data_IF_056122891798
#
_entry.id   IF_056122891798
#
_cell.length_a   1.000
_cell.length_b   1.000
_cell.length_c   1.000
_cell.angle_alpha   90.00
_cell.angle_beta   90.00
_cell.angle_gamma   90.00
#
_symmetry.space_group_name_H-M   'P 1'
#
loop_
_entity.id
_entity.type
_entity.pdbx_description
1 polymer ?
#
# COMPACT_ATOMS: atom_id res chain seq x y z
N UNK A 1 -4.33 -10.30 -21.53
CA UNK A 1 -6.11 -10.17 -21.47
C UNK A 1 -6.17 -8.52 -21.26
N UNK A 2 -7.35 -8.27 -21.78
CA UNK A 2 -7.89 -6.98 -21.23
C UNK A 2 -8.43 -6.66 -19.84
N UNK A 3 -8.13 -5.80 -19.13
CA UNK A 3 -8.70 -5.70 -17.87
C UNK A 3 -10.10 -5.29 -18.00
N UNK A 4 -10.70 -5.88 -16.94
CA UNK A 4 -12.11 -5.57 -16.76
C UNK A 4 -12.38 -4.05 -16.97
N UNK A 5 -13.90 -3.43 -16.92
CA UNK A 5 -14.01 -1.73 -16.82
C UNK A 5 -13.71 -1.68 -15.32
N UNK A 6 -13.75 -2.51 -14.57
CA UNK A 6 -13.55 -2.37 -13.37
C UNK A 6 -12.38 -1.87 -13.10
N UNK A 7 -11.31 -2.06 -13.35
CA UNK A 7 -9.77 -1.72 -12.88
C UNK A 7 -10.00 -0.31 -12.85
N UNK A 8 -10.63 0.59 -14.08
CA UNK A 8 -10.75 1.94 -14.32
C UNK A 8 -11.91 2.60 -13.73
N UNK A 9 -12.62 2.06 -13.37
CA UNK A 9 -14.06 2.93 -12.40
C UNK A 9 -13.62 4.08 -11.37
N UNK A 10 -14.45 4.63 -11.94
CA UNK A 10 -14.35 5.76 -10.44
C UNK A 10 -15.36 5.81 -9.70
N UNK A 11 -15.12 6.15 -8.66
CA UNK A 11 -16.03 6.93 -7.88
C UNK A 11 -17.12 7.82 -8.11
N UNK A 12 -17.79 7.84 -8.00
CA UNK A 12 -19.38 9.06 -8.02
C UNK A 12 -19.24 9.90 -7.24
N UNK A 13 -18.32 9.71 -6.25
CA UNK A 13 -18.05 10.47 -5.13
C UNK A 13 -16.43 10.27 -4.56
N UNK A 14 -15.52 11.20 -4.63
CA UNK A 14 -14.63 11.31 -4.06
C UNK A 14 -14.25 11.01 -2.40
N UNK A 15 -13.18 9.82 -2.02
CA UNK A 15 -13.12 9.83 -0.76
C UNK A 15 -11.78 10.58 -0.63
N UNK A 16 -11.83 11.25 0.47
CA UNK A 16 -10.87 11.76 1.35
C UNK A 16 -10.51 11.36 2.48
N UNK A 17 -9.16 11.03 2.75
CA UNK A 17 -8.86 10.78 4.66
C UNK A 17 -8.12 12.26 4.81
N UNK A 18 -8.28 12.32 5.70
CA UNK A 18 -7.72 13.99 6.84
C UNK A 18 -6.12 13.17 7.35
N UNK A 19 -5.28 13.45 6.76
CA UNK A 19 -3.77 12.70 7.19
C UNK A 19 -3.04 13.92 7.77
N UNK A 20 -1.98 13.77 8.81
CA UNK A 20 -1.21 14.67 9.45
C UNK A 20 0.28 14.66 8.78
N UNK A 21 0.59 13.90 7.65
CA UNK A 21 1.94 14.37 6.89
C UNK A 21 1.31 14.44 5.33
N UNK A 22 0.44 14.28 5.16
CA UNK A 22 -0.01 14.50 3.40
C UNK A 22 -0.98 15.36 3.31
N UNK A 23 -1.62 15.77 4.28
CA UNK A 23 -2.92 16.80 4.72
C UNK A 23 -4.20 15.76 3.76
N UNK A 24 -3.66 15.61 2.86
CA UNK A 24 -5.41 14.87 2.28
C UNK A 24 -4.93 13.65 1.59
N UNK A 25 -5.40 12.42 1.72
CA UNK A 25 -5.03 11.34 0.62
C UNK A 25 -6.69 10.98 -0.02
N UNK A 26 -6.49 10.94 -1.40
CA UNK A 26 -7.46 11.09 -2.06
C UNK A 26 -8.02 9.38 -2.76
N UNK A 27 -8.64 9.29 -2.67
CA UNK A 27 -9.54 8.32 -3.36
C UNK A 27 -10.43 8.38 -4.06
N UNK A 28 -10.02 8.06 -5.63
CA UNK A 28 -11.06 8.20 -6.66
C UNK A 28 -11.55 6.88 -7.23
N UNK A 29 -10.50 5.80 -7.02
CA UNK A 29 -10.88 4.48 -7.88
C UNK A 29 -11.63 3.84 -6.97
N UNK A 30 -12.70 3.03 -7.34
CA UNK A 30 -13.58 1.89 -7.28
C UNK A 30 -12.59 1.06 -6.53
N UNK A 31 -12.14 0.42 -7.62
CA UNK A 31 -10.73 -0.51 -6.97
C UNK A 31 -10.45 -0.01 -5.58
N UNK A 32 -9.67 0.66 -5.27
CA UNK A 32 -8.95 1.20 -4.28
C UNK A 32 -9.56 1.25 -2.96
N UNK A 33 -10.95 2.08 -3.27
CA UNK A 33 -11.70 2.27 -2.05
C UNK A 33 -12.54 0.64 -1.87
N UNK A 34 -12.48 -0.20 -2.87
CA UNK A 34 -13.10 -1.22 -2.24
C UNK A 34 -12.15 -2.07 -1.44
N UNK A 35 -10.76 -2.19 -1.72
CA UNK A 35 -9.84 -3.17 -1.23
C UNK A 35 -9.62 -2.42 0.47
N UNK A 36 -9.45 -1.07 0.32
CA UNK A 36 -9.33 -0.27 1.61
C UNK A 36 -10.34 -0.35 3.05
N UNK A 37 -11.80 -0.95 2.03
CA UNK A 37 -12.89 -1.52 3.24
C UNK A 37 -12.51 -3.15 3.39
N UNK A 38 -12.12 -3.96 2.67
CA UNK A 38 -11.43 -5.20 3.18
C UNK A 38 -10.99 -5.54 4.83
N UNK A 39 -11.62 -6.52 5.11
CA UNK A 39 -11.23 -7.10 6.65
C UNK A 39 -10.01 -6.87 6.40
N UNK A 40 -8.99 -7.21 5.81
CA UNK A 40 -7.17 -7.65 6.00
C UNK A 40 -6.90 -5.87 5.84
N UNK A 41 -7.28 -5.13 4.86
CA UNK A 41 -6.86 -3.93 4.96
C UNK A 41 -7.38 -3.30 6.52
N UNK A 42 -7.93 -3.42 6.92
CA UNK A 42 -8.73 -2.35 8.09
C UNK A 42 -8.06 -3.00 9.38
N UNK A 43 -7.87 -4.13 9.37
CA UNK A 43 -6.90 -4.90 10.71
C UNK A 43 -5.65 -3.75 10.49
N UNK A 44 -4.76 -3.09 9.81
CA UNK A 44 -3.98 -2.27 10.12
C UNK A 44 -3.92 -1.39 11.09
N UNK A 45 -5.57 -0.85 10.68
CA UNK A 45 -5.41 0.48 12.12
C UNK A 45 -4.76 -0.02 13.11
N UNK A 46 -4.77 -1.44 13.51
CA UNK A 46 -4.66 -2.03 15.05
C UNK A 46 -3.13 -1.73 15.43
N UNK A 47 -2.62 -2.02 14.19
CA UNK A 47 -1.02 -2.35 13.97
C UNK A 47 -0.13 -1.36 13.82
N UNK A 48 1.01 -0.51 15.04
CA UNK A 48 1.46 0.17 15.08
C UNK A 48 2.78 -0.05 14.24
N UNK A 49 2.92 1.04 13.61
CA UNK A 49 3.82 1.06 12.51
C UNK A 49 5.68 0.58 13.37
N UNK A 50 6.13 1.30 14.61
CA UNK A 50 7.03 0.95 15.45
C UNK A 50 6.73 -0.05 16.08
N UNK A 51 5.93 -0.72 16.56
CA UNK A 51 5.81 -1.60 17.69
C UNK A 51 5.41 -1.02 18.73
N UNK A 52 6.23 -1.13 19.78
CA UNK A 52 6.21 -0.85 20.95
C UNK A 52 6.91 0.62 21.31
N UNK A 53 7.31 1.22 20.58
CA UNK A 53 8.14 2.33 20.40
C UNK A 53 6.87 3.69 20.78
N UNK A 54 5.82 3.65 20.99
CA UNK A 54 5.03 4.34 21.20
C UNK A 54 4.45 4.77 23.02
N UNK A 55 5.18 3.82 23.75
CA UNK A 55 5.55 3.55 24.67
C UNK A 55 6.41 4.42 25.50
N UNK A 56 7.55 4.84 24.87
CA UNK A 56 8.98 5.89 24.71
C UNK A 56 8.80 6.74 24.44
N UNK A 57 8.02 7.33 23.04
CA UNK A 57 7.62 8.06 22.06
C UNK A 57 6.18 8.53 22.09
N UNK A 58 6.01 9.11 22.73
CA UNK A 58 4.09 9.39 22.73
C UNK A 58 4.03 9.81 20.86
N UNK A 59 4.62 10.09 20.10
CA UNK A 59 4.27 10.88 19.09
C UNK A 59 4.63 9.46 18.31
N UNK A 60 5.08 8.51 18.40
CA UNK A 60 4.98 7.59 17.44
C UNK A 60 3.80 6.53 17.43
N UNK A 61 2.89 7.09 17.15
CA UNK A 61 1.10 6.72 17.81
C UNK A 61 0.72 5.85 15.83
N UNK A 62 1.32 5.86 15.01
CA UNK A 62 1.20 6.11 13.87
C UNK A 62 0.98 4.28 12.77
N UNK A 63 -0.10 4.34 12.63
CA UNK A 63 -0.46 3.07 12.22
C UNK A 63 -0.10 2.13 11.05
N UNK A 64 0.05 1.19 10.42
CA UNK A 64 0.23 0.55 9.15
C UNK A 64 -0.99 0.88 7.97
N UNK A 65 -2.29 0.85 8.86
CA UNK A 65 -3.44 1.75 8.00
C UNK A 65 -2.72 3.19 7.52
N UNK A 66 -2.19 3.63 7.95
CA UNK A 66 -1.79 5.56 7.52
C UNK A 66 -0.65 5.42 6.80
N UNK A 67 0.26 4.75 7.00
CA UNK A 67 1.32 4.45 6.46
C UNK A 67 0.94 3.76 5.07
N UNK A 68 0.41 2.58 4.81
CA UNK A 68 -0.05 1.75 3.20
C UNK A 68 -0.88 3.21 2.51
N UNK A 69 -1.28 4.13 3.10
CA UNK A 69 -2.24 5.16 2.33
C UNK A 69 -1.42 6.08 1.79
N UNK A 70 -0.29 6.64 2.83
CA UNK A 70 0.16 7.66 2.58
C UNK A 70 1.37 6.98 1.16
N UNK A 71 2.07 5.93 1.27
CA UNK A 71 3.10 4.87 0.26
C UNK A 71 1.84 5.21 -1.00
N UNK A 72 0.52 4.80 -0.70
CA UNK A 72 -0.53 4.79 -2.19
C UNK A 72 -0.69 6.29 -2.70
N UNK A 73 -0.26 6.96 -1.50
CA UNK A 73 -1.16 8.49 -2.44
C UNK A 73 0.47 9.09 -2.77
N UNK A 74 1.46 8.96 -2.26
CA UNK A 74 2.76 9.13 -3.14
C UNK A 74 3.16 8.51 -4.22
N UNK A 75 2.75 6.96 -4.43
CA UNK A 75 2.53 6.49 -5.81
C UNK A 75 1.75 7.27 -6.86
N UNK A 76 0.66 7.42 -6.41
CA UNK A 76 -0.35 8.07 -6.81
C UNK A 76 -0.14 9.30 -7.67
N UNK A 77 0.54 10.20 -6.74
CA UNK A 77 1.42 11.68 -7.12
C UNK A 77 2.34 11.37 -8.60
N UNK A 78 3.35 10.72 -8.08
CA UNK A 78 4.13 10.45 -9.13
C UNK A 78 3.28 10.15 -10.38
N UNK A 79 2.25 9.04 -10.64
CA UNK A 79 1.57 8.85 -11.62
C UNK A 79 1.09 10.02 -12.70
N UNK A 80 0.10 10.67 -11.64
CA UNK A 80 -0.55 11.29 -12.48
C UNK A 80 -0.12 12.77 -12.41
N UNK A 81 1.03 13.17 -11.25
CA UNK A 81 1.06 14.47 -11.57
C UNK A 81 2.60 14.59 -12.04
N UNK A 82 3.59 13.42 -12.52
CA UNK A 82 4.64 13.65 -12.49
C UNK A 82 4.80 13.91 -14.18
N UNK A 83 5.86 14.77 -14.45
CA UNK A 83 6.40 15.41 -15.92
C UNK A 83 6.12 14.60 -16.89
N UNK A 84 6.79 13.14 -16.53
CA UNK A 84 6.13 11.98 -17.38
C UNK A 84 4.69 11.67 -17.99
N UNK A 85 3.56 12.37 -17.34
CA UNK A 85 2.35 12.13 -17.79
C UNK A 85 1.62 11.24 -17.75
N UNK A 86 0.11 11.45 -17.53
CA UNK A 86 -0.71 10.39 -17.95
C UNK A 86 -0.66 9.55 -19.14
N UNK A 87 0.05 9.98 -20.09
CA UNK A 87 0.43 9.60 -21.16
C UNK A 87 1.14 8.13 -21.13
N UNK A 88 1.90 8.25 -20.30
CA UNK A 88 3.13 7.04 -20.27
C UNK A 88 2.96 5.36 -19.34
N UNK A 89 1.47 5.74 -18.64
CA UNK A 89 0.86 4.78 -17.86
C UNK A 89 -0.65 4.49 -18.46
N UNK A 90 -0.11 2.96 -18.63
CA UNK A 90 -1.07 2.47 -19.49
C UNK A 90 -2.54 2.18 -18.25
N UNK A 91 -3.92 1.95 -19.11
CA UNK A 91 -5.13 1.55 -17.98
C UNK A 91 -4.57 0.12 -17.43
N UNK A 92 -3.53 -0.63 -17.69
CA UNK A 92 -2.81 -1.84 -17.01
C UNK A 92 -2.25 -1.97 -15.47
N UNK A 93 -1.03 -0.76 -16.03
CA UNK A 93 -0.02 -0.42 -14.93
C UNK A 93 -0.17 0.61 -14.13
N UNK A 94 -0.90 1.74 -14.14
CA UNK A 94 -1.56 2.12 -12.96
C UNK A 94 -2.42 1.52 -12.07
N UNK A 95 -3.08 1.30 -12.53
CA UNK A 95 -3.85 0.11 -10.93
C UNK A 95 -2.92 -0.60 -10.72
N UNK A 96 -2.05 -1.50 -11.42
CA UNK A 96 -1.03 -2.58 -10.51
C UNK A 96 -0.32 -1.52 -9.66
N UNK A 97 0.32 -0.79 -9.70
CA UNK A 97 1.04 0.02 -9.16
C UNK A 97 0.24 0.65 -7.96
N UNK A 98 -0.94 1.36 -8.17
CA UNK A 98 -1.78 1.66 -6.85
C UNK A 98 -2.09 0.51 -5.97
N UNK A 99 -2.63 -0.54 -6.45
CA UNK A 99 -3.05 -1.89 -5.66
C UNK A 99 -1.53 -2.36 -4.89
N UNK A 100 -0.65 -2.26 -5.56
CA UNK A 100 0.69 -2.76 -5.06
C UNK A 100 1.50 -2.09 -3.67
N UNK A 101 1.25 -0.66 -4.02
CA UNK A 101 1.16 0.42 -3.17
C UNK A 101 0.63 0.38 -1.89
N UNK A 102 -0.87 0.06 -1.98
CA UNK A 102 -1.58 -0.15 -1.15
C UNK A 102 -1.24 -0.99 -0.22
N UNK A 103 -0.82 -2.44 -1.00
CA UNK A 103 -1.18 -3.63 0.05
C UNK A 103 0.32 -4.15 0.20
N UNK A 104 1.59 -3.12 0.11
CA UNK A 104 2.84 -3.83 0.04
C UNK A 104 3.01 -4.39 1.55
N UNK A 105 2.05 -3.64 2.75
CA UNK A 105 2.79 -3.83 4.18
C UNK A 105 1.34 -4.78 4.82
N UNK A 106 0.45 -5.42 4.18
CA UNK A 106 -0.42 -5.72 4.21
C UNK A 106 -0.46 -7.39 4.94
N UNK A 107 0.82 -7.81 5.00
CA UNK A 107 0.86 -9.11 5.95
C UNK A 107 1.56 -9.09 7.11
N UNK A 108 2.17 -7.78 7.32
CA UNK A 108 2.64 -7.38 8.82
C UNK A 108 1.10 -7.49 10.11
N UNK A 109 2.12 -8.47 11.15
CA UNK A 109 1.15 -8.82 12.26
C UNK A 109 1.73 -7.86 13.71
N UNK A 110 1.10 -7.77 14.77
CA UNK A 110 1.28 -6.71 15.67
C UNK A 110 3.10 -7.03 16.08
N UNK A 111 3.06 -6.06 16.76
CA UNK A 111 4.51 -6.15 16.93
C UNK A 111 5.91 -6.45 15.94
N UNK A 112 5.42 -5.83 14.45
CA UNK A 112 5.89 -6.37 13.44
C UNK A 112 7.33 -7.05 13.28
N UNK A 113 8.03 -6.90 13.36
CA UNK A 113 9.32 -7.51 12.98
C UNK A 113 10.06 -8.38 14.44
N UNK A 114 9.30 -7.97 15.80
CA UNK A 114 9.40 -8.59 16.61
C UNK A 114 8.67 -10.09 16.94
N UNK A 115 7.37 -9.71 16.29
CA UNK A 115 6.86 -10.94 16.26
C UNK A 115 7.38 -11.96 15.03
N UNK A 116 7.86 -11.70 13.87
CA UNK A 116 8.06 -11.96 13.01
C UNK A 116 9.06 -13.25 13.21
N UNK A 117 10.11 -12.15 14.45
CA UNK A 117 11.27 -13.23 15.35
C UNK A 117 11.26 -14.44 15.92
N UNK A 118 10.17 -14.11 16.48
CA UNK A 118 9.67 -14.69 17.87
C UNK A 118 8.86 -16.45 17.35
N UNK A 119 8.13 -15.74 16.06
CA UNK A 119 7.32 -17.20 16.01
C UNK A 119 7.74 -17.43 14.59
N UNK A 120 9.06 -16.97 14.05
CA UNK A 120 9.62 -17.37 12.89
C UNK A 120 8.58 -17.68 10.97
N UNK A 121 8.03 -16.43 11.04
CA UNK A 121 7.21 -16.08 10.34
C UNK A 121 7.84 -14.99 9.64
N UNK A 122 7.15 -14.72 8.35
CA UNK A 122 7.50 -13.83 7.17
C UNK A 122 6.51 -12.95 6.75
N UNK A 123 5.93 -11.75 7.21
CA UNK A 123 5.22 -10.82 6.66
C UNK A 123 5.05 -10.63 4.94
N UNK A 124 6.22 -10.76 4.29
CA UNK A 124 6.09 -10.90 2.85
C UNK A 124 5.20 -12.31 2.22
N UNK A 125 5.79 -13.53 3.04
CA UNK A 125 4.94 -14.53 2.73
C UNK A 125 3.26 -14.52 3.56
N UNK A 126 3.15 -13.73 4.45
CA UNK A 126 1.69 -13.10 4.89
C UNK A 126 0.32 -12.52 3.64
N UNK A 127 1.86 -11.22 2.99
CA UNK A 127 1.49 -10.80 2.22
C UNK A 127 0.67 -11.40 1.12
N UNK A 128 1.73 -12.32 -0.04
CA UNK A 128 1.44 -13.24 -0.54
C UNK A 128 0.10 -13.66 -0.52
N UNK A 129 0.17 -14.68 0.39
CA UNK A 129 -0.83 -16.09 0.66
C UNK A 129 -2.36 -14.56 1.13
N UNK A 130 -2.29 -13.40 1.87
CA UNK A 130 -3.50 -12.60 1.69
C UNK A 130 -4.11 -12.29 0.35
N UNK A 131 -3.17 -11.88 -0.50
CA UNK A 131 -3.63 -11.32 -2.12
C UNK A 131 -4.25 -12.42 -2.91
N UNK A 132 -3.77 -13.65 -2.58
CA UNK A 132 -3.24 -14.76 -3.75
C UNK A 132 -4.08 -16.01 -3.24
N UNK A 133 -4.87 -16.16 -1.84
CA UNK A 133 -5.66 -17.25 -1.31
C UNK A 133 -6.96 -16.62 -1.23
N UNK A 134 -8.06 -17.60 -0.39
CA UNK A 134 -9.49 -17.43 -0.38
C UNK A 134 -9.67 -15.88 0.71
N UNK A 135 -9.81 -14.77 -0.03
CA UNK A 135 -9.54 -13.56 1.08
C UNK A 135 -10.60 -12.76 0.64
N UNK A 136 -11.10 -11.38 1.83
CA UNK A 136 -11.70 -10.30 0.72
C UNK A 136 -10.76 -9.67 -0.75
N UNK A 137 -9.44 -9.35 0.25
CA UNK A 137 -8.73 -8.89 -1.07
C UNK A 137 -8.40 -9.35 -2.16
N UNK A 138 -8.02 -10.83 -2.34
CA UNK A 138 -8.19 -11.91 -3.69
C UNK A 138 -9.60 -11.41 -4.13
N UNK A 139 -10.67 -11.43 -3.84
CA UNK A 139 -11.91 -11.53 -4.31
C UNK A 139 -12.36 -9.93 -5.60
N UNK A 140 -11.56 -8.62 -4.52
CA UNK A 140 -11.77 -7.68 -4.59
C UNK A 140 -10.71 -7.61 -6.38
N UNK A 141 -9.60 -7.80 -6.01
CA UNK A 141 -8.61 -8.10 -6.94
C UNK A 141 -8.78 -9.08 -8.14
N UNK A 142 -9.76 -10.18 -7.87
CA UNK A 142 -9.96 -11.07 -9.00
C UNK A 142 -11.25 -10.26 -10.04
N UNK A 143 -11.72 -9.47 -9.36
CA UNK A 143 -13.04 -8.66 -10.16
C UNK A 143 -12.25 -7.98 -11.30
N UNK A 144 -10.52 -7.14 -11.33
CA UNK A 144 -9.63 -7.01 -12.63
C UNK A 144 -9.85 -8.18 -13.56
N UNK A 145 -9.19 -9.39 -13.40
CA UNK A 145 -9.14 -10.46 -14.27
C UNK A 145 -8.71 -11.65 -12.96
N UNK A 146 -8.48 -12.42 -13.26
CA UNK A 146 -8.19 -13.94 -12.92
C UNK A 146 -6.41 -13.62 -12.44
N UNK A 147 -5.75 -13.37 -13.26
CA UNK A 147 -4.20 -13.52 -12.96
C UNK A 147 -3.83 -11.90 -12.29
N UNK A 148 -4.54 -10.57 -12.33
CA UNK A 148 -3.97 -9.56 -11.32
C UNK A 148 -4.12 -9.89 -9.80
N UNK A 149 -4.54 -10.61 -9.18
CA UNK A 149 -3.51 -10.71 -7.90
C UNK A 149 -2.43 -11.45 -7.94
N UNK A 150 -1.93 -12.33 -8.02
CA UNK A 150 -1.07 -12.56 -8.96
C UNK A 150 0.26 -11.88 -9.48
N UNK A 151 -0.26 -10.60 -10.45
CA UNK A 151 0.60 -10.01 -11.02
C UNK A 151 0.83 -8.69 -9.73
N UNK A 152 -0.09 -8.21 -9.31
CA UNK A 152 0.49 -7.82 -7.73
C UNK A 152 0.95 -8.33 -6.97
N UNK A 153 0.97 -9.69 -6.51
CA UNK A 153 1.52 -10.03 -6.01
C UNK A 153 3.33 -10.05 -6.19
N UNK A 154 3.54 -10.32 -7.25
CA UNK A 154 4.74 -10.34 -8.23
C UNK A 154 5.54 -9.03 -8.21
N UNK A 155 4.51 -7.93 -8.09
CA UNK A 155 5.36 -6.67 -8.06
C UNK A 155 5.70 -6.65 -6.64
N UNK A 156 5.01 -7.08 -5.40
CA UNK A 156 5.32 -6.67 -3.93
C UNK A 156 6.66 -7.49 -4.13
N UNK A 157 6.97 -8.94 -4.65
CA UNK A 157 7.59 -9.55 -4.57
C UNK A 157 9.10 -9.56 -5.54
N UNK A 158 8.94 -8.15 -6.22
CA UNK A 158 9.84 -8.10 -6.97
C UNK A 158 10.39 -8.55 -8.26
N UNK A 159 9.36 -9.64 -8.52
CA UNK A 159 9.58 -10.65 -9.42
C UNK A 159 8.98 -10.14 -11.06
N UNK A 160 7.72 -9.18 -10.80
CA UNK A 160 7.23 -8.91 -12.03
C UNK A 160 8.00 -8.55 -13.33
N UNK A 161 7.76 -7.82 -14.37
CA UNK A 161 8.43 -7.66 -15.45
C UNK A 161 8.76 -6.37 -15.66
N UNK A 162 7.80 -5.69 -15.39
CA UNK A 162 7.86 -3.93 -15.54
C UNK A 162 8.59 -3.84 -13.89
N UNK A 163 10.15 -3.42 -14.22
CA UNK A 163 10.58 -2.69 -13.60
C UNK A 163 10.41 -1.40 -12.60
N UNK A 164 9.86 -0.49 -13.61
CA UNK A 164 9.45 0.81 -13.02
C UNK A 164 8.52 0.71 -11.85
N UNK A 165 7.52 -0.17 -11.94
CA UNK A 165 6.74 -0.37 -11.04
C UNK A 165 7.01 -1.03 -9.67
N UNK A 166 7.76 -1.87 -9.84
CA UNK A 166 8.82 -2.44 -8.82
C UNK A 166 9.96 -1.13 -8.43
N UNK A 167 10.79 -0.24 -9.10
CA UNK A 167 11.38 0.35 -8.55
C UNK A 167 10.13 2.26 -7.63
N UNK A 168 9.14 1.99 -7.83
CA UNK A 168 8.70 2.69 -6.99
C UNK A 168 8.31 2.69 -5.62
N UNK A 169 7.77 1.13 -5.60
CA UNK A 169 7.44 1.02 -4.36
C UNK A 169 8.43 -0.22 -3.43
N UNK A 170 9.72 -0.35 -4.28
CA UNK A 170 10.56 -1.01 -3.85
C UNK A 170 11.91 -0.95 -4.20
N UNK A 171 13.04 0.57 -4.27
CA UNK A 171 14.34 0.85 -4.14
C UNK A 171 15.09 1.41 -3.21
N UNK A 172 16.16 2.12 -3.66
CA UNK A 172 16.95 2.84 -3.01
C UNK A 172 16.28 4.23 -2.29
N UNK A 173 14.99 4.75 -3.17
CA UNK A 173 14.48 5.99 -3.21
C UNK A 173 13.01 5.67 -3.87
N UNK A 174 12.33 4.85 -2.70
CA UNK A 174 10.70 4.29 -2.85
C UNK A 174 9.82 5.23 -1.94
N UNK A 175 7.82 5.01 -2.50
CA UNK A 175 7.51 5.86 -1.79
C UNK A 175 6.95 5.26 -0.53
N UNK A 176 7.86 3.97 -0.21
CA UNK A 176 7.75 3.29 1.13
C UNK A 176 8.56 3.90 1.85
N UNK A 177 10.22 4.26 1.98
CA UNK A 177 11.06 5.00 2.55
C UNK A 177 10.61 6.25 2.37
N UNK A 178 9.91 6.60 1.54
CA UNK A 178 9.94 8.24 1.23
C UNK A 178 8.30 8.49 2.57
N UNK A 179 7.41 7.35 2.58
CA UNK A 179 6.78 8.13 3.41
C UNK A 179 6.78 8.03 4.89
N UNK A 180 8.10 7.38 5.34
CA UNK A 180 8.55 6.48 6.65
C UNK A 180 9.42 7.65 6.71
N UNK A 181 9.96 8.60 5.82
CA UNK A 181 11.29 9.48 6.19
C UNK A 181 10.16 10.76 6.41
N UNK A 182 8.79 10.75 5.98
CA UNK A 182 7.86 12.37 6.34
C UNK A 182 7.17 11.77 7.51
N UNK A 183 7.15 11.03 7.96
CA UNK A 183 6.49 10.44 9.01
C UNK A 183 7.72 11.00 10.08
N UNK A 184 8.62 10.54 9.56
CA UNK A 184 9.94 10.72 11.19
C UNK A 184 10.48 12.08 11.40
N UNK A 185 10.30 13.23 9.67
CA UNK A 185 10.07 14.47 10.33
C UNK A 185 8.95 14.82 10.82
N UNK A 186 8.24 14.63 10.76
CA UNK A 186 6.63 15.36 11.22
C UNK A 186 6.36 14.88 12.42
N UNK A 187 6.99 13.53 13.23
CA UNK A 187 6.72 12.76 14.14
C UNK A 187 8.50 12.61 15.04
N UNK A 188 9.44 13.68 14.98
CA UNK A 188 10.72 13.18 15.78
C UNK A 188 10.90 11.65 16.80
N UNK A 189 10.91 11.06 16.58
CA UNK A 189 11.29 9.77 17.99
C UNK A 189 12.81 9.80 18.38
N UNK A 190 13.57 10.93 18.15
CA UNK A 190 14.71 10.78 18.29
C UNK A 190 14.72 12.13 19.38
N UNK A 191 15.10 12.35 21.13
CA UNK A 191 15.66 13.78 21.18
C UNK A 191 16.78 14.53 21.09
N UNK A 192 15.74 15.67 20.70
CA UNK A 192 17.31 16.33 20.22
C UNK A 192 18.52 16.34 20.86
#
# INVERSE_FOLDING_TARGET
>A
MALSSYATSKLTEEKVFKDPIHRYIHVKDQLIWDLIKTKEFQRLRRIKQLGTLYLSFHTAEHSRFGHSLGVYEIVRRMIDESFIGREAWDNTDRPLALCAALLHDLGHGPFSHSFEKIFNTDHEAFTQAIITEDTEVNEVLSRVSETFPQEVADVINKTHDNKLIISMISSQIDADRMDLSLIHISEPTRPY
#
